data_IF_110047727554
#
_entry.id   IF_110047727554
#
_cell.length_a   1.000
_cell.length_b   1.000
_cell.length_c   1.000
_cell.angle_alpha   90.00
_cell.angle_beta   90.00
_cell.angle_gamma   90.00
#
_symmetry.space_group_name_H-M   'P 1'
#
loop_
_entity.id
_entity.type
_entity.pdbx_description
1 polymer ?
#
# COMPACT_ATOMS: atom_id res chain seq x y z
N UNK A 1 -23.91 -16.67 -9.85
CA UNK A 1 -22.74 -15.79 -9.90
C UNK A 1 -21.63 -15.64 -8.86
N UNK A 2 -20.38 -15.18 -9.55
CA UNK A 2 -19.22 -15.03 -9.15
C UNK A 2 -18.97 -14.24 -7.92
N UNK A 3 -18.01 -13.86 -7.37
CA UNK A 3 -16.93 -13.22 -6.32
C UNK A 3 -17.47 -11.26 -6.98
N UNK A 4 -16.53 -11.22 -8.08
CA UNK A 4 -16.50 -10.16 -8.63
C UNK A 4 -18.17 -9.54 -9.26
N UNK A 5 -19.17 -10.31 -9.58
CA UNK A 5 -20.34 -10.03 -10.56
C UNK A 5 -21.15 -9.70 -9.14
N UNK A 6 -20.75 -10.19 -7.80
CA UNK A 6 -21.21 -9.98 -6.50
C UNK A 6 -21.03 -8.58 -6.17
N UNK A 7 -19.76 -8.17 -5.83
CA UNK A 7 -19.09 -6.54 -5.97
C UNK A 7 -19.61 -5.68 -6.47
N UNK A 8 -19.45 -6.00 -8.25
CA UNK A 8 -20.21 -5.26 -9.35
C UNK A 8 -21.84 -4.53 -8.82
N UNK A 9 -22.24 -5.46 -8.41
CA UNK A 9 -23.89 -5.46 -8.05
C UNK A 9 -24.16 -4.78 -7.04
N UNK A 10 -22.90 -4.56 -6.30
CA UNK A 10 -23.07 -3.43 -5.02
C UNK A 10 -22.38 -2.37 -5.00
N UNK A 11 -21.96 -1.73 -6.44
CA UNK A 11 -21.31 -0.77 -6.38
C UNK A 11 -19.82 -0.81 -6.26
N UNK A 12 -19.12 -1.93 -5.95
CA UNK A 12 -17.96 -2.07 -5.58
C UNK A 12 -17.01 -2.36 -6.82
N UNK A 13 -16.14 -1.36 -6.89
CA UNK A 13 -15.32 -2.40 -8.29
C UNK A 13 -13.93 -2.94 -7.99
N UNK A 14 -14.11 -4.21 -8.12
CA UNK A 14 -13.32 -5.81 -7.83
C UNK A 14 -11.87 -5.18 -8.45
N UNK A 15 -10.66 -5.91 -7.69
CA UNK A 15 -9.05 -5.52 -8.57
C UNK A 15 -8.59 -7.10 -7.70
N UNK A 16 -7.21 -7.11 -8.15
CA UNK A 16 -6.36 -8.44 -8.24
C UNK A 16 -4.93 -7.94 -7.43
N UNK A 17 -4.48 -8.23 -6.79
CA UNK A 17 -3.22 -8.99 -6.26
C UNK A 17 -2.48 -9.27 -7.62
N UNK A 18 -1.24 -9.40 -8.51
CA UNK A 18 -0.65 -9.62 -9.64
C UNK A 18 0.66 -10.01 -9.46
N UNK A 19 1.29 -9.68 -8.19
CA UNK A 19 2.60 -10.14 -8.30
C UNK A 19 2.95 -11.83 -7.36
N UNK A 20 3.50 -12.24 -7.48
CA UNK A 20 4.05 -13.41 -7.69
C UNK A 20 4.88 -14.15 -6.07
N UNK A 21 5.14 -13.82 -5.79
CA UNK A 21 6.13 -13.85 -4.81
C UNK A 21 6.84 -13.08 -4.61
N UNK A 22 8.37 -13.03 -3.92
CA UNK A 22 9.39 -12.66 -3.59
C UNK A 22 10.48 -13.88 -3.97
N UNK A 23 11.58 -13.29 -4.49
CA UNK A 23 13.12 -14.17 -4.97
C UNK A 23 13.89 -13.14 -3.83
N UNK A 24 14.95 -14.44 -3.33
CA UNK A 24 16.12 -13.36 -2.64
C UNK A 24 17.09 -12.34 -3.64
N UNK A 25 17.12 -11.36 -3.35
CA UNK A 25 18.40 -10.27 -4.11
C UNK A 25 19.39 -10.38 -3.18
N UNK A 26 20.16 -11.24 -2.38
CA UNK A 26 21.06 -10.85 -1.42
C UNK A 26 20.76 -9.86 -0.21
N UNK A 27 22.11 -10.52 0.70
CA UNK A 27 22.11 -9.71 2.40
C UNK A 27 20.68 -9.51 2.55
N UNK A 28 19.58 -10.31 2.76
CA UNK A 28 18.44 -10.02 3.59
C UNK A 28 17.21 -9.46 2.64
N UNK A 29 17.32 -8.97 0.98
CA UNK A 29 17.10 -8.18 0.79
C UNK A 29 15.78 -9.33 -0.54
N UNK A 30 15.01 -8.52 -0.89
CA UNK A 30 14.05 -8.94 -1.78
C UNK A 30 13.68 -8.70 -2.95
N UNK A 31 13.27 -9.34 -4.29
CA UNK A 31 12.70 -8.83 -5.22
C UNK A 31 11.74 -9.28 -5.52
N UNK A 32 10.87 -8.72 -6.28
CA UNK A 32 9.28 -8.92 -6.21
C UNK A 32 8.90 -9.58 -7.49
N UNK A 33 8.96 -10.65 -8.22
CA UNK A 33 7.92 -11.22 -8.86
C UNK A 33 6.57 -11.46 -9.49
N UNK A 34 7.05 -11.68 -10.98
CA UNK A 34 5.33 -11.79 -11.42
C UNK A 34 5.05 -11.04 -13.19
N UNK A 35 6.40 -10.49 -13.34
CA UNK A 35 6.02 -9.67 -14.69
C UNK A 35 6.02 -10.99 -15.76
N UNK A 36 6.32 -11.77 -15.75
CA UNK A 36 6.23 -13.23 -16.50
C UNK A 36 4.78 -13.47 -17.37
N UNK A 37 4.74 -13.29 -18.04
CA UNK A 37 3.18 -13.45 -18.84
C UNK A 37 1.78 -12.73 -18.29
N UNK A 38 2.23 -11.62 -17.30
CA UNK A 38 1.29 -10.75 -16.83
C UNK A 38 0.70 -9.81 -17.89
N UNK A 39 0.65 -9.76 -18.93
CA UNK A 39 -0.04 -8.93 -20.04
C UNK A 39 -1.62 -9.91 -19.97
N UNK A 40 -1.23 -11.38 -20.25
CA UNK A 40 -2.35 -12.14 -20.66
C UNK A 40 -2.82 -12.75 -19.50
N UNK A 41 -2.41 -12.56 -18.24
CA UNK A 41 -3.10 -12.32 -16.99
C UNK A 41 -4.07 -11.33 -16.50
N UNK A 42 -3.66 -9.99 -17.20
CA UNK A 42 -4.16 -8.63 -16.48
C UNK A 42 -5.74 -9.07 -17.72
N UNK A 43 -5.38 -9.05 -19.00
CA UNK A 43 -6.66 -9.28 -20.22
C UNK A 43 -7.87 -10.06 -19.02
N UNK A 44 -7.27 -11.32 -18.70
CA UNK A 44 -7.82 -12.17 -18.17
C UNK A 44 -9.09 -11.69 -17.19
N UNK A 45 -7.99 -10.82 -16.30
CA UNK A 45 -8.62 -10.33 -14.84
C UNK A 45 -9.65 -9.19 -15.52
N UNK A 46 -9.17 -8.46 -16.17
CA UNK A 46 -10.21 -7.13 -16.82
C UNK A 46 -11.61 -7.92 -17.28
N UNK A 47 -11.58 -8.96 -18.56
CA UNK A 47 -12.65 -9.90 -18.94
C UNK A 47 -13.26 -10.88 -17.42
N UNK A 48 -12.96 -10.57 -16.21
CA UNK A 48 -13.57 -11.23 -15.13
C UNK A 48 -14.01 -10.38 -13.98
N UNK A 49 -13.73 -8.82 -14.73
CA UNK A 49 -14.30 -7.57 -14.07
C UNK A 49 -13.71 -6.88 -13.53
N UNK A 50 -12.12 -7.55 -13.11
CA UNK A 50 -11.57 -6.33 -12.24
C UNK A 50 -11.45 -5.20 -13.30
N UNK A 51 -11.00 -4.26 -12.61
CA UNK A 51 -11.03 -2.61 -13.07
C UNK A 51 -9.62 -2.05 -12.31
N UNK A 52 -8.87 -2.59 -11.41
CA UNK A 52 -7.54 -2.27 -10.50
C UNK A 52 -6.89 -3.36 -10.60
N UNK A 53 -5.18 -3.20 -10.51
CA UNK A 53 -4.44 -4.07 -9.83
C UNK A 53 -3.79 -3.65 -9.24
N UNK A 54 -3.03 -4.57 -8.05
CA UNK A 54 -2.06 -4.67 -6.98
C UNK A 54 -0.81 -5.36 -7.12
N UNK A 55 0.23 -4.34 -7.11
CA UNK A 55 1.60 -5.38 -6.54
C UNK A 55 2.81 -4.82 -5.57
N UNK A 56 3.20 -5.26 -4.89
CA UNK A 56 3.51 -4.97 -3.59
C UNK A 56 5.34 -5.43 -3.82
N UNK A 57 5.85 -4.19 -3.64
CA UNK A 57 7.73 -4.39 -3.78
C UNK A 57 7.65 -4.16 -2.14
N UNK A 58 8.88 -5.36 -1.72
CA UNK A 58 9.33 -5.37 -0.22
C UNK A 58 11.21 -4.65 0.02
N UNK A 59 10.81 -3.40 0.54
CA UNK A 59 12.13 -3.08 0.70
C UNK A 59 12.21 -2.82 2.12
N UNK A 60 13.91 -3.82 2.84
CA UNK A 60 14.15 -3.89 4.12
C UNK A 60 14.97 -3.08 4.44
N UNK A 61 14.71 -2.60 5.35
CA UNK A 61 15.32 -1.33 6.29
C UNK A 61 16.84 -2.17 7.37
N UNK A 62 17.81 -2.34 7.22
CA UNK A 62 19.12 -3.16 8.11
C UNK A 62 20.41 -2.03 8.10
N UNK A 63 21.31 -3.04 8.86
CA UNK A 63 22.81 -2.15 8.54
C UNK A 63 23.16 -2.75 6.86
N UNK A 64 23.47 -1.61 5.99
CA UNK A 64 24.00 -1.44 5.07
C UNK A 64 22.95 -1.80 3.62
N UNK A 65 21.57 -2.02 4.69
CA UNK A 65 20.63 -2.16 3.60
C UNK A 65 19.07 -0.69 3.55
N UNK A 66 18.27 -1.13 2.77
CA UNK A 66 18.71 -1.20 1.27
C UNK A 66 19.56 -1.21 0.48
N UNK A 67 19.74 -1.36 -0.31
CA UNK A 67 20.95 -0.86 -1.01
C UNK A 67 20.18 -0.32 -2.55
N UNK A 68 21.21 0.63 -3.38
CA UNK A 68 20.45 1.24 -4.20
C UNK A 68 19.70 -0.07 -5.45
N UNK A 69 20.73 -0.54 -5.52
CA UNK A 69 20.55 -1.84 -6.76
C UNK A 69 18.89 -2.48 -6.43
N UNK A 70 18.90 -2.87 -5.27
CA UNK A 70 17.49 -3.60 -5.03
C UNK A 70 16.28 -2.81 -4.65
N UNK A 71 16.37 -1.13 -4.61
CA UNK A 71 15.64 -0.61 -4.49
C UNK A 71 15.11 0.20 -6.38
N UNK A 72 16.18 0.09 -6.83
CA UNK A 72 16.05 0.32 -8.14
C UNK A 72 15.61 -0.62 -9.29
N UNK A 73 15.79 -2.42 -8.88
CA UNK A 73 15.36 -3.48 -9.10
C UNK A 73 13.95 -3.53 -9.09
N UNK A 74 13.59 -3.13 -7.62
CA UNK A 74 11.62 -3.05 -7.56
C UNK A 74 11.10 -2.15 -8.65
N UNK A 75 11.93 -0.73 -8.21
CA UNK A 75 11.24 0.46 -9.01
C UNK A 75 10.88 -0.44 -10.36
N UNK A 76 11.98 -0.64 -11.07
CA UNK A 76 11.68 -0.60 -12.42
C UNK A 76 10.40 -2.05 -13.01
N UNK A 77 10.28 -3.39 -11.52
CA UNK A 77 9.66 -3.94 -12.01
C UNK A 77 7.85 -3.32 -11.64
N UNK A 78 7.87 -2.20 -10.17
CA UNK A 78 6.88 -1.65 -10.45
C UNK A 78 6.56 -0.92 -11.74
N UNK A 79 7.50 -0.53 -12.44
CA UNK A 79 6.77 0.63 -13.48
C UNK A 79 6.49 -0.44 -14.71
N UNK A 80 7.05 -1.57 -14.77
CA UNK A 80 6.73 -2.45 -16.21
C UNK A 80 5.60 -2.81 -15.62
N UNK A 81 5.00 -3.12 -14.62
CA UNK A 81 3.49 -3.94 -14.04
C UNK A 81 2.27 -2.59 -14.44
N UNK A 82 3.56 -1.43 -13.99
CA UNK A 82 2.16 -0.15 -13.83
C UNK A 82 2.08 0.12 -15.41
N UNK A 83 2.91 0.19 -16.23
CA UNK A 83 2.69 0.42 -17.85
C UNK A 83 2.38 -1.14 -18.70
N UNK A 84 2.31 -2.08 -17.86
CA UNK A 84 1.32 -3.46 -18.41
C UNK A 84 -0.34 -3.33 -18.10
N UNK A 85 -0.30 -2.79 -16.89
CA UNK A 85 -1.61 -2.45 -16.63
C UNK A 85 -2.89 -1.37 -17.27
N UNK A 86 -1.97 -0.16 -17.34
CA UNK A 86 -2.75 0.76 -18.36
C UNK A 86 -3.26 0.37 -19.52
N UNK A 87 -1.99 -0.33 -20.21
CA UNK A 87 -2.33 -1.21 -21.37
C UNK A 87 -3.39 -2.01 -21.76
N UNK A 88 -3.58 -2.52 -20.12
CA UNK A 88 -4.64 -3.39 -20.83
C UNK A 88 -6.23 -2.84 -19.93
N UNK A 89 -5.93 -1.71 -19.50
CA UNK A 89 -6.98 -0.40 -19.26
C UNK A 89 -7.82 -0.93 -17.55
N UNK A 90 -6.55 -1.50 -16.96
CA UNK A 90 -6.32 -1.65 -15.23
C UNK A 90 -5.58 -0.37 -14.88
N UNK A 91 -6.18 -0.09 -13.69
CA UNK A 91 -5.41 1.27 -12.88
C UNK A 91 -4.32 0.49 -11.72
N UNK A 92 -3.35 0.61 -12.52
CA UNK A 92 -2.26 -0.01 -11.68
C UNK A 92 -1.49 1.10 -9.61
N UNK A 93 -2.20 -0.16 -8.64
CA UNK A 93 -1.99 0.51 -7.71
C UNK A 93 -0.46 0.28 -7.24
N UNK A 94 0.45 0.98 -7.54
CA UNK A 94 1.85 0.95 -6.83
C UNK A 94 2.43 0.87 -5.53
N UNK A 95 2.53 -0.14 -5.00
CA UNK A 95 3.31 -0.33 -3.43
C UNK A 95 4.40 -0.45 -3.23
N UNK A 96 5.35 0.31 -2.91
CA UNK A 96 6.72 0.65 -2.32
C UNK A 96 6.76 0.60 -0.97
N UNK A 97 6.42 -0.70 -0.48
CA UNK A 97 6.80 -0.80 0.94
C UNK A 97 7.72 -1.12 1.80
N UNK A 98 7.97 -0.05 2.47
CA UNK A 98 9.52 0.17 3.52
C UNK A 98 8.93 -0.69 4.55
N UNK A 99 9.69 -2.16 4.79
CA UNK A 99 9.17 -2.55 6.32
C UNK A 99 9.09 -1.84 7.72
N UNK A 100 8.42 -2.31 8.24
CA UNK A 100 8.71 -2.03 10.09
C UNK A 100 9.37 -2.69 10.61
N UNK A 101 9.66 -3.77 10.02
CA UNK A 101 10.67 -4.74 10.99
C UNK A 101 11.80 -4.36 11.00
N UNK A 102 12.23 -4.40 12.28
CA UNK A 102 13.64 -3.82 13.01
C UNK A 102 14.02 -2.99 13.60
N UNK A 103 15.20 -2.24 13.91
CA UNK A 103 15.38 -1.17 14.96
C UNK A 103 15.79 0.42 14.36
N UNK A 104 15.07 0.19 12.96
CA UNK A 104 15.36 1.75 12.38
C UNK A 104 14.55 2.89 13.18
N UNK A 105 15.34 3.85 13.65
CA UNK A 105 14.25 5.31 13.74
C UNK A 105 13.14 5.96 12.56
N UNK A 106 12.77 6.65 13.50
CA UNK A 106 11.45 7.09 11.91
C UNK A 106 12.17 8.18 11.21
N UNK A 107 13.62 8.52 11.16
CA UNK A 107 14.50 9.51 10.35
C UNK A 107 15.11 8.39 9.60
N UNK A 108 15.51 7.06 10.11
CA UNK A 108 15.88 6.10 8.86
C UNK A 108 14.75 5.82 7.86
N UNK A 109 13.69 5.37 8.67
CA UNK A 109 12.36 5.39 7.92
C UNK A 109 11.84 6.56 6.97
N UNK A 110 12.58 7.79 7.29
CA UNK A 110 12.35 8.68 6.40
C UNK A 110 12.77 8.63 5.37
N UNK A 111 14.37 8.72 5.77
CA UNK A 111 15.37 8.71 4.52
C UNK A 111 14.96 7.53 3.80
N UNK A 112 14.44 6.35 4.15
CA UNK A 112 14.40 4.75 3.33
C UNK A 112 13.44 5.03 2.18
N UNK A 113 11.90 5.61 2.57
CA UNK A 113 11.22 6.00 2.06
C UNK A 113 11.28 7.27 1.13
N UNK A 114 11.78 8.05 0.75
CA UNK A 114 12.18 9.16 0.27
C UNK A 114 13.26 8.69 -1.13
N UNK A 115 14.56 7.92 -0.61
CA UNK A 115 14.57 7.30 -1.61
C UNK A 115 14.06 6.23 -1.90
N UNK A 116 13.17 5.33 -1.87
CA UNK A 116 12.31 4.41 -2.79
C UNK A 116 11.31 5.42 -3.15
N UNK A 117 10.61 5.95 -3.08
CA UNK A 117 9.34 7.12 -3.65
C UNK A 117 10.26 7.74 -5.20
N UNK A 118 11.44 8.48 -4.61
CA UNK A 118 12.37 9.33 -5.97
C UNK A 118 12.88 7.76 -6.77
N UNK A 119 13.67 6.95 -6.58
CA UNK A 119 13.06 5.93 -7.59
C UNK A 119 12.10 5.43 -8.12
N UNK A 120 11.38 5.49 -6.97
CA UNK A 120 10.16 4.47 -8.01
C UNK A 120 9.47 5.60 -8.71
N UNK A 121 9.17 7.01 -8.82
CA UNK A 121 8.78 8.07 -9.52
C UNK A 121 9.75 7.94 -11.12
N UNK A 122 10.78 7.98 -10.48
CA UNK A 122 11.91 8.33 -11.69
C UNK A 122 11.70 6.86 -12.75
N UNK A 123 11.40 5.72 -12.34
CA UNK A 123 11.53 4.68 -13.02
C UNK A 123 9.68 4.59 -13.55
N UNK A 124 8.89 5.40 -12.99
CA UNK A 124 7.42 5.90 -13.26
C UNK A 124 7.54 6.55 -14.90
N UNK A 125 8.33 7.48 -14.72
CA UNK A 125 8.70 8.67 -15.54
C UNK A 125 9.80 8.03 -16.53
N UNK A 126 10.40 7.07 -16.73
CA UNK A 126 11.54 6.60 -17.74
C UNK A 126 10.45 5.34 -18.48
N UNK A 127 9.50 4.68 -17.94
CA UNK A 127 8.72 3.99 -18.35
C UNK A 127 7.18 4.79 -19.03
N UNK A 128 7.04 5.94 -19.03
CA UNK A 128 6.51 6.94 -19.60
C UNK A 128 4.95 6.04 -18.82
N UNK A 129 4.64 5.37 -17.91
CA UNK A 129 4.00 5.02 -17.00
C UNK A 129 2.98 6.96 -16.68
N UNK A 130 1.76 6.94 -16.99
CA UNK A 130 0.36 8.04 -17.25
C UNK A 130 -0.01 8.30 -15.69
N UNK A 131 0.68 9.08 -14.48
CA UNK A 131 0.87 9.18 -13.36
C UNK A 131 -0.82 9.59 -13.02
N UNK A 132 -1.06 10.32 -13.17
CA UNK A 132 -2.92 10.61 -13.18
C UNK A 132 -3.80 9.11 -12.96
N UNK A 133 -3.34 8.19 -13.54
CA UNK A 133 -3.82 7.02 -13.66
C UNK A 133 -3.39 5.91 -13.12
N UNK A 134 -2.51 6.14 -11.84
CA UNK A 134 -2.39 5.35 -10.72
C UNK A 134 -3.09 5.70 -9.43
N UNK A 135 -2.56 4.62 -8.64
CA UNK A 135 -2.65 4.87 -7.34
C UNK A 135 -1.47 4.57 -6.25
N UNK A 136 -1.46 5.21 -5.45
CA UNK A 136 0.32 5.06 -4.85
C UNK A 136 -0.29 4.18 -3.31
N UNK A 137 0.17 2.88 -2.95
CA UNK A 137 -0.06 2.83 -1.84
C UNK A 137 1.62 2.22 -1.06
N UNK A 138 1.80 3.17 -0.68
CA UNK A 138 3.14 3.70 0.39
C UNK A 138 2.62 3.13 1.80
N UNK A 139 4.04 2.70 2.72
CA UNK A 139 4.11 2.88 4.16
C UNK A 139 3.60 4.26 4.53
N UNK A 140 3.47 4.45 5.56
CA UNK A 140 3.66 5.43 6.92
C UNK A 140 5.18 5.28 6.92
N UNK A 141 5.44 6.33 7.43
CA UNK A 141 6.95 6.82 7.80
C UNK A 141 6.39 6.30 9.47
N UNK A 142 7.47 4.91 9.93
CA UNK A 142 7.75 4.76 10.92
C UNK A 142 8.64 4.61 12.44
N UNK A 143 8.53 4.72 12.97
CA UNK A 143 9.87 3.64 13.31
C UNK A 143 9.89 1.96 14.03
N UNK A 144 10.98 1.24 13.15
CA UNK A 144 10.69 0.15 13.77
C UNK A 144 10.38 -0.86 14.87
N UNK A 145 9.90 -1.50 14.79
CA UNK A 145 9.06 -2.50 15.49
C UNK A 145 10.26 -2.55 17.03
N UNK A 146 11.41 -2.49 16.95
CA UNK A 146 12.61 -3.15 18.07
C UNK A 146 12.79 -1.50 18.58
N UNK A 147 12.58 -0.06 17.93
CA UNK A 147 13.49 0.80 17.53
C UNK A 147 13.22 1.39 19.38
N UNK A 148 13.52 1.55 20.01
CA UNK A 148 13.14 1.61 21.45
C UNK A 148 12.63 3.35 22.06
N UNK A 149 12.54 4.04 20.81
CA UNK A 149 11.77 5.36 20.42
C UNK A 149 10.36 4.65 19.65
N UNK A 150 9.12 4.85 20.01
CA UNK A 150 8.55 5.06 19.19
C UNK A 150 7.48 6.06 18.79
N UNK A 151 7.69 6.96 17.60
CA UNK A 151 7.25 8.05 17.39
C UNK A 151 5.37 7.87 17.43
N UNK A 152 4.80 9.51 18.15
CA UNK A 152 3.97 9.31 18.11
C UNK A 152 2.73 9.89 17.34
N UNK A 153 1.55 9.84 16.84
CA UNK A 153 0.58 9.70 16.26
C UNK A 153 1.05 11.17 15.18
N UNK A 154 1.01 12.42 15.82
CA UNK A 154 1.43 13.43 15.44
C UNK A 154 2.89 13.78 14.58
N UNK A 155 3.72 13.25 15.17
CA UNK A 155 4.57 13.02 14.60
C UNK A 155 4.78 11.78 13.04
N UNK A 156 4.39 10.75 13.49
CA UNK A 156 4.31 9.54 12.35
C UNK A 156 3.39 10.64 11.30
N UNK A 157 2.68 11.41 11.59
CA UNK A 157 1.42 12.04 10.23
C UNK A 157 2.80 13.04 9.45
N UNK A 158 3.06 14.04 10.38
CA UNK A 158 3.95 15.04 10.07
C UNK A 158 5.34 14.70 9.16
N UNK A 159 5.87 13.73 9.47
CA UNK A 159 6.75 12.64 8.77
C UNK A 159 6.35 12.46 7.34
N UNK A 160 5.14 11.48 7.54
CA UNK A 160 4.44 11.15 6.42
C UNK A 160 4.08 12.23 5.46
N UNK A 161 3.53 13.00 6.08
CA UNK A 161 2.85 14.32 4.60
C UNK A 161 4.59 14.86 4.37
N UNK A 162 5.13 15.15 4.86
CA UNK A 162 6.76 15.97 5.18
C UNK A 162 7.30 15.19 3.38
N UNK A 163 7.50 13.81 3.71
CA UNK A 163 7.95 12.90 2.95
C UNK A 163 7.08 12.73 1.59
N UNK A 164 6.07 12.44 1.64
CA UNK A 164 5.19 12.25 0.57
C UNK A 164 4.81 13.69 -0.22
N UNK A 165 5.12 15.15 0.68
CA UNK A 165 4.81 15.59 -0.57
C UNK A 165 6.73 16.42 -1.12
N UNK A 166 7.52 16.52 -0.28
CA UNK A 166 8.90 16.14 -1.19
C UNK A 166 9.38 15.42 -2.21
N UNK A 167 8.19 13.76 -2.47
CA UNK A 167 8.58 12.92 -3.66
C UNK A 167 7.79 12.52 -4.49
N UNK A 168 6.13 12.40 -4.20
CA UNK A 168 5.29 12.32 -4.82
C UNK A 168 4.87 13.42 -5.96
N UNK A 169 4.72 13.57 -7.01
CA UNK A 169 3.95 14.28 -8.05
C UNK A 169 2.88 14.49 -7.50
N UNK A 170 2.15 15.70 -7.68
CA UNK A 170 0.76 16.52 -7.50
C UNK A 170 0.04 15.72 -8.67
N UNK A 171 0.49 15.36 -9.83
CA UNK A 171 -1.19 14.74 -10.73
C UNK A 171 -1.02 12.81 -10.33
N UNK A 172 -0.58 12.80 -8.92
CA UNK A 172 -1.33 11.63 -8.78
C UNK A 172 -2.52 11.82 -8.20
N UNK A 173 -3.59 11.18 -8.19
CA UNK A 173 -4.93 11.10 -7.76
C UNK A 173 -5.25 11.02 -6.75
N UNK A 174 -4.32 10.05 -6.08
CA UNK A 174 -4.72 9.57 -4.57
C UNK A 174 -3.50 8.36 -4.11
N UNK A 175 -3.38 8.51 -2.72
CA UNK A 175 -2.27 7.73 -1.76
C UNK A 175 -3.40 6.81 -1.18
N UNK A 176 -3.56 5.49 -1.14
CA UNK A 176 -4.14 4.28 -0.14
C UNK A 176 -2.51 3.89 0.61
N UNK A 177 -3.03 3.93 1.65
CA UNK A 177 -1.97 3.43 2.68
C UNK A 177 -2.09 2.10 2.82
N UNK A 178 -0.89 1.71 3.18
CA UNK A 178 -0.98 0.35 3.95
C UNK A 178 -0.33 0.18 5.52
N UNK A 179 -1.49 -0.85 6.29
CA UNK A 179 -1.38 -0.55 7.23
C UNK A 179 -0.11 -1.26 7.88
N UNK A 180 0.89 -2.18 7.31
CA UNK A 180 2.37 -2.07 7.58
C UNK A 180 2.79 -3.15 8.69
N UNK A 181 1.58 -3.53 9.62
CA UNK A 181 1.94 -4.70 10.45
C UNK A 181 1.15 -3.51 12.30
N UNK A 182 1.19 -2.27 11.98
CA UNK A 182 0.70 -1.16 13.18
C UNK A 182 -0.50 -1.96 13.45
N UNK A 183 -0.88 -1.51 14.90
CA UNK A 183 -2.27 -1.77 15.39
C UNK A 183 -3.49 -1.41 14.21
N UNK A 184 -4.63 -1.98 14.49
CA UNK A 184 -5.60 -1.48 14.23
C UNK A 184 -6.15 -0.04 14.19
N UNK A 185 -5.91 0.53 15.82
CA UNK A 185 -6.45 1.45 16.30
C UNK A 185 -5.05 2.99 15.96
N UNK A 186 -4.01 2.78 16.23
CA UNK A 186 -2.78 3.23 15.19
C UNK A 186 -2.82 3.49 13.77
N UNK A 187 -3.11 2.88 12.66
CA UNK A 187 -3.05 2.89 11.45
C UNK A 187 -4.17 4.01 10.90
N UNK A 188 -5.56 3.97 11.67
CA UNK A 188 -6.93 4.70 11.74
C UNK A 188 -6.17 5.76 12.13
N UNK A 189 -5.46 6.15 13.29
CA UNK A 189 -5.37 7.44 14.02
C UNK A 189 -3.75 8.38 13.06
N UNK A 190 -3.45 7.52 12.59
CA UNK A 190 -2.35 7.63 11.47
C UNK A 190 -3.19 8.40 10.28
N UNK A 191 -4.00 7.90 9.69
CA UNK A 191 -4.17 8.14 8.94
C UNK A 191 -5.50 9.59 9.33
N UNK A 192 -6.11 9.69 10.19
CA UNK A 192 -6.93 10.16 10.45
C UNK A 192 -6.30 12.01 10.65
N UNK A 193 -5.09 11.83 11.43
CA UNK A 193 -4.53 12.54 11.86
C UNK A 193 -3.62 13.21 10.52
N UNK A 194 -3.10 12.28 9.49
CA UNK A 194 -2.87 13.19 8.17
C UNK A 194 -3.70 13.90 7.33
N UNK A 195 -4.59 12.95 7.30
CA UNK A 195 -6.16 13.82 6.75
C UNK A 195 -6.05 15.35 7.10
N UNK A 196 -5.62 15.99 8.37
CA UNK A 196 -6.07 17.28 8.72
C UNK A 196 -5.08 17.77 8.12
N UNK A 197 -3.97 18.07 7.35
CA UNK A 197 -2.98 18.50 6.70
C UNK A 197 -4.42 18.77 5.42
N UNK A 198 -3.50 20.08 4.56
CA UNK A 198 -3.34 20.07 2.93
C UNK A 198 -2.61 19.27 2.54
N UNK A 199 -3.40 18.81 1.09
CA UNK A 199 -2.32 17.80 0.21
C UNK A 199 -2.89 17.61 -1.04
N UNK A 200 -1.90 17.78 -2.05
CA UNK A 200 -2.74 17.57 -3.31
C UNK A 200 -2.92 15.99 -3.54
N UNK A 201 -3.15 15.27 -3.00
CA UNK A 201 -3.68 13.38 -3.53
C UNK A 201 -4.67 13.79 -1.90
N UNK A 202 -5.95 12.95 -2.94
CA UNK A 202 -6.57 12.21 -1.77
C UNK A 202 -5.98 11.00 -0.94
N UNK A 203 -5.76 11.15 0.16
CA UNK A 203 -5.34 10.10 1.60
C UNK A 203 -6.18 9.31 1.71
N UNK A 204 -6.40 8.26 1.53
CA UNK A 204 -7.02 6.58 2.08
C UNK A 204 -6.58 5.65 2.37
N UNK A 205 -7.04 4.33 2.46
CA UNK A 205 -6.70 3.40 3.27
C UNK A 205 -6.62 2.34 2.23
N UNK A 206 -5.78 1.30 1.81
CA UNK A 206 -6.31 0.05 1.40
C UNK A 206 -5.26 -1.04 2.51
N UNK A 207 -5.83 -1.40 3.87
CA UNK A 207 -5.38 -2.11 4.86
C UNK A 207 -6.15 -3.63 4.74
N UNK A 208 -4.91 -4.72 5.40
CA UNK A 208 -5.15 -5.76 4.95
C UNK A 208 -5.66 -6.33 6.74
N UNK A 209 -4.38 -6.52 7.10
CA UNK A 209 -4.30 -6.80 8.85
C UNK A 209 -5.69 -5.84 9.68
N UNK A 210 -5.45 -4.43 9.69
CA UNK A 210 -5.76 -3.50 10.38
C UNK A 210 -7.62 -3.44 9.86
N UNK A 211 -8.36 -4.21 9.17
CA UNK A 211 -9.03 -3.73 8.40
C UNK A 211 -9.87 -5.00 9.01
N UNK A 212 -9.13 -6.33 8.35
CA UNK A 212 -9.76 -7.79 8.59
C UNK A 212 -9.44 -8.20 10.34
N UNK A 213 -8.47 -8.45 10.80
CA UNK A 213 -7.97 -8.80 11.13
C UNK A 213 -8.83 -9.26 12.81
N UNK A 214 -9.65 -8.51 13.01
CA UNK A 214 -10.81 -8.46 14.58
C UNK A 214 -11.35 -9.08 14.13
N UNK A 215 -12.10 -8.99 13.06
CA UNK A 215 -13.47 -9.46 12.43
C UNK A 215 -13.07 -11.07 12.15
N UNK A 216 -12.28 -11.24 12.09
CA UNK A 216 -11.57 -12.78 11.68
C UNK A 216 -11.71 -13.48 13.05
N UNK A 217 -10.77 -12.99 13.96
CA UNK A 217 -10.49 -13.15 15.19
C UNK A 217 -12.16 -13.39 16.21
N UNK A 218 -12.81 -12.51 15.75
CA UNK A 218 -14.70 -12.17 16.43
C UNK A 218 -14.78 -13.87 15.82
N UNK A 219 -15.17 -13.74 14.36
CA UNK A 219 -15.64 -15.32 13.66
C UNK A 219 -15.16 -16.44 14.59
N UNK A 220 -13.35 -16.48 14.41
CA UNK A 220 -13.08 -17.71 14.89
C UNK A 220 -13.21 -19.17 13.90
N UNK A 221 -13.53 -18.99 12.63
CA UNK A 221 -14.09 -20.50 11.58
C UNK A 221 -15.56 -20.96 12.58
N UNK A 222 -16.17 -19.67 13.34
CA UNK A 222 -17.35 -20.52 13.76
C UNK A 222 -18.66 -20.09 13.20
N UNK A 223 -19.44 -20.80 12.52
CA UNK A 223 -21.00 -19.95 12.07
C UNK A 223 -21.58 -19.05 12.86
N UNK A 224 -21.90 -19.60 14.27
CA UNK A 224 -22.75 -18.75 15.14
C UNK A 224 -22.16 -17.91 15.44
N UNK A 225 -20.83 -17.41 15.03
CA UNK A 225 -20.28 -15.85 15.15
C UNK A 225 -19.96 -14.87 14.17
N UNK A 226 -20.53 -15.54 12.78
CA UNK A 226 -21.03 -14.82 11.60
C UNK A 226 -21.42 -13.50 11.87
N UNK A 227 -22.56 -13.50 12.55
CA UNK A 227 -22.81 -12.00 12.83
C UNK A 227 -22.16 -10.72 13.32
N UNK A 228 -21.74 -11.77 14.64
CA UNK A 228 -20.49 -10.51 15.18
C UNK A 228 -19.42 -10.09 14.58
N UNK A 229 -18.92 -11.23 13.59
CA UNK A 229 -17.57 -10.89 12.92
C UNK A 229 -17.72 -9.69 11.93
N UNK A 230 -19.07 -9.82 11.28
CA UNK A 230 -19.51 -8.50 10.43
C UNK A 230 -19.92 -7.63 10.88
N UNK A 231 -20.19 -7.51 12.37
CA UNK A 231 -20.12 -6.01 12.80
C UNK A 231 -19.02 -5.38 13.47
N UNK A 232 -18.25 -6.30 13.45
CA UNK A 232 -16.56 -5.62 14.04
C UNK A 232 -16.13 -5.20 12.77
N UNK A 233 -16.46 -6.31 11.58
CA UNK A 233 -15.93 -5.65 10.49
C UNK A 233 -16.22 -4.27 9.61
N UNK A 234 -17.66 -4.00 10.28
CA UNK A 234 -18.26 -2.99 9.85
C UNK A 234 -18.10 -1.81 10.78
N UNK A 235 -17.85 -1.79 11.48
CA UNK A 235 -17.05 -0.58 13.04
C UNK A 235 -15.86 -0.55 12.35
N UNK A 236 -14.94 -1.44 11.98
CA UNK A 236 -13.49 -1.14 11.56
C UNK A 236 -13.67 -0.38 10.13
N UNK A 237 -14.51 -0.74 9.37
CA UNK A 237 -14.82 0.19 8.03
C UNK A 237 -14.91 1.35 8.49
N UNK A 238 -15.95 1.73 8.96
CA UNK A 238 -16.59 2.78 9.49
C UNK A 238 -15.66 3.96 10.25
N UNK A 239 -14.97 3.16 11.10
CA UNK A 239 -13.87 4.04 11.31
C UNK A 239 -12.20 4.39 10.24
N UNK A 240 -12.36 3.58 9.63
CA UNK A 240 -11.60 3.93 8.59
C UNK A 240 -11.79 5.10 7.77
N UNK A 241 -13.20 5.14 7.44
CA UNK A 241 -14.14 5.96 6.48
C UNK A 241 -13.93 7.13 6.93
N UNK A 242 -13.98 7.53 8.62
CA UNK A 242 -14.22 8.81 9.14
C UNK A 242 -12.85 9.34 9.21
N UNK A 243 -11.98 8.83 9.21
CA UNK A 243 -10.11 8.90 9.06
C UNK A 243 -9.95 9.23 8.46
N UNK A 244 -10.50 9.05 6.60
CA UNK A 244 -9.60 9.68 5.35
C UNK A 244 -11.13 11.06 5.30
N UNK A 245 -11.81 11.45 6.33
CA UNK A 245 -11.90 12.78 6.55
C UNK A 245 -11.72 13.73 7.92
N UNK A 246 -10.80 13.10 8.25
CA UNK A 246 -10.44 13.67 9.53
C UNK A 246 -11.81 13.95 10.51
N UNK A 247 -12.65 12.69 10.71
CA UNK A 247 -13.68 12.48 11.51
C UNK A 247 -13.54 12.28 12.86
N UNK A 248 -12.25 11.98 13.66
CA UNK A 248 -12.17 11.54 14.16
C UNK A 248 -11.49 11.95 15.50
#
# INVERSE_FOLDING_TARGET
MTFPEYLISKDILPGIKVDKGLEDFGSGEKLTLGLDGLSERLAKYYALGARFAKWRAVITPGNGIPTDDCILANAENLAKYALKCQQTNLVPIVEPEVLMDGSHTIDDSFEITSRTLNTVFDQLENHKVNLQGIILKPNMVLSGYNCSYQADITEVAEKTVNCLSAHVPAEVPGIAFLSGGQSDEDATMHLNEMNKYETDWNLTFSYGRALQQPALKAWSGKSENVEKAQGVFIERAKANSLATAAGL
#
